data_IF_929074156530
#
_entry.id   IF_929074156530
#
_cell.length_a   1.000
_cell.length_b   1.000
_cell.length_c   1.000
_cell.angle_alpha   90.00
_cell.angle_beta   90.00
_cell.angle_gamma   90.00
#
_symmetry.space_group_name_H-M   'P 1'
#
loop_
_entity.id
_entity.type
_entity.pdbx_description
1 polymer ?
#
# COMPACT_ATOMS: atom_id res chain seq x y z
N UNK A 1 1.77 21.54 -6.90
CA UNK A 1 3.05 20.67 -6.67
C UNK A 1 2.70 19.79 -6.00
N UNK A 2 4.01 18.87 -5.60
CA UNK A 2 3.56 18.05 -4.67
C UNK A 2 5.19 18.22 -3.85
N UNK A 3 5.15 17.97 -2.74
CA UNK A 3 6.15 18.25 -1.38
C UNK A 3 6.23 17.01 -0.97
N UNK A 4 7.47 16.52 -0.94
CA UNK A 4 7.68 15.26 0.09
C UNK A 4 7.34 15.54 1.72
N UNK A 5 6.90 14.48 2.31
CA UNK A 5 6.85 14.74 3.84
C UNK A 5 7.25 13.71 4.54
N UNK A 6 7.56 13.34 5.64
CA UNK A 6 7.46 12.64 6.49
C UNK A 6 6.36 12.40 7.69
N UNK A 7 6.20 11.05 8.34
CA UNK A 7 5.29 10.49 9.10
C UNK A 7 6.15 9.97 10.36
N UNK A 8 6.08 10.40 11.70
CA UNK A 8 6.60 9.31 13.09
C UNK A 8 4.93 8.58 12.99
N UNK A 9 5.17 7.65 12.99
CA UNK A 9 4.09 6.74 12.97
C UNK A 9 5.11 5.69 14.39
N UNK A 10 4.19 4.58 15.07
CA UNK A 10 4.04 3.97 16.14
C UNK A 10 5.41 3.54 16.14
N UNK A 11 6.08 2.65 17.17
CA UNK A 11 7.18 2.36 17.36
C UNK A 11 8.54 2.56 16.37
N UNK A 12 8.51 3.50 16.28
CA UNK A 12 9.61 4.30 15.14
C UNK A 12 9.64 3.91 13.93
N UNK A 13 8.50 3.93 13.53
CA UNK A 13 8.40 3.78 11.84
C UNK A 13 8.13 4.91 11.07
N UNK A 14 9.03 5.84 10.60
CA UNK A 14 9.05 6.71 9.86
C UNK A 14 7.92 6.16 8.30
N UNK A 15 6.93 6.99 8.08
CA UNK A 15 5.99 6.96 6.54
C UNK A 15 6.63 7.87 5.36
N UNK A 16 6.92 7.97 4.59
CA UNK A 16 7.14 8.32 3.46
C UNK A 16 5.77 9.02 2.68
N UNK A 17 5.78 10.29 2.31
CA UNK A 17 4.77 10.22 1.41
C UNK A 17 5.22 11.81 0.47
N UNK A 18 4.02 12.15 -0.15
CA UNK A 18 3.53 13.05 -0.80
C UNK A 18 2.91 13.78 -0.53
N UNK A 19 2.40 15.54 -1.06
CA UNK A 19 1.54 15.79 -0.45
C UNK A 19 1.23 17.55 -1.34
N UNK A 20 -0.12 17.63 -1.94
CA UNK A 20 -0.61 18.58 -2.69
C UNK A 20 -1.42 19.41 -1.69
N UNK A 21 -0.95 20.93 -1.03
CA UNK A 21 -1.46 22.03 -1.09
C UNK A 21 -2.36 22.91 -1.48
N UNK A 22 -3.33 22.43 -2.18
CA UNK A 22 -4.12 23.31 -3.31
C UNK A 22 -5.30 23.10 -3.06
N UNK A 23 -5.94 23.33 -1.62
CA UNK A 23 -7.31 23.52 -0.89
C UNK A 23 -7.52 23.15 -0.30
N UNK A 24 -8.95 23.43 0.64
CA UNK A 24 -9.54 22.90 2.04
C UNK A 24 -9.68 21.79 2.35
N UNK A 25 -10.14 20.95 0.92
CA UNK A 25 -10.70 19.91 0.77
C UNK A 25 -9.57 18.64 0.98
N UNK A 26 -9.27 18.18 2.09
CA UNK A 26 -8.23 16.82 1.93
C UNK A 26 -8.72 15.48 1.20
N UNK A 27 -7.64 15.06 0.60
CA UNK A 27 -7.86 13.74 -0.17
C UNK A 27 -6.58 12.21 0.27
N UNK A 28 -6.86 11.57 0.79
CA UNK A 28 -5.82 10.38 1.40
C UNK A 28 -5.69 9.54 0.28
N UNK A 29 -4.84 9.13 -0.44
CA UNK A 29 -4.69 7.72 -1.36
C UNK A 29 -3.81 7.02 -1.04
N UNK A 30 -4.45 5.65 -1.08
CA UNK A 30 -4.05 4.38 -0.30
C UNK A 30 -3.68 3.45 -1.66
N UNK A 31 -1.67 3.38 -1.82
CA UNK A 31 -1.84 2.76 -2.76
C UNK A 31 -2.59 0.58 -2.73
N UNK A 32 -2.34 -0.19 -3.53
CA UNK A 32 -2.57 -1.63 -3.49
C UNK A 32 -1.11 -2.08 -3.33
N UNK A 33 -1.04 -3.62 -3.29
CA UNK A 33 0.02 -4.26 -3.60
C UNK A 33 0.80 -4.30 -4.71
N UNK A 34 2.63 -3.87 -4.24
CA UNK A 34 3.14 -3.98 -5.65
C UNK A 34 3.13 -2.44 -6.28
N UNK A 35 2.40 -1.78 -5.68
CA UNK A 35 2.43 -0.09 -6.04
C UNK A 35 3.30 0.24 -4.81
N UNK A 36 3.94 1.49 -5.00
CA UNK A 36 3.62 2.71 -3.75
C UNK A 36 3.13 3.74 -4.15
N UNK A 37 3.32 4.94 -3.73
CA UNK A 37 3.06 6.70 -3.54
C UNK A 37 2.94 7.02 -4.61
N UNK A 38 4.08 7.08 -5.76
CA UNK A 38 3.93 7.73 -7.20
C UNK A 38 3.06 7.36 -8.48
N UNK A 39 2.31 6.36 -8.04
CA UNK A 39 0.78 5.53 -8.76
C UNK A 39 -0.05 6.72 -8.82
N UNK A 40 0.20 7.62 -7.63
CA UNK A 40 -1.05 8.72 -7.44
C UNK A 40 -0.80 9.44 -8.00
N UNK A 41 0.32 10.01 -8.49
CA UNK A 41 0.73 11.38 -8.82
C UNK A 41 0.15 11.89 -9.78
N UNK A 42 -0.87 11.58 -11.06
CA UNK A 42 -1.61 11.81 -12.00
C UNK A 42 -3.02 12.02 -11.16
N UNK A 43 -3.42 11.23 -10.38
CA UNK A 43 -4.85 11.89 -9.53
C UNK A 43 -4.10 12.91 -9.06
N UNK A 44 -3.60 12.92 -8.39
CA UNK A 44 -2.86 13.63 -7.10
C UNK A 44 -3.09 15.64 -7.77
N UNK A 45 -2.63 15.06 -9.20
CA UNK A 45 -2.52 16.56 -10.14
C UNK A 45 -3.82 16.72 -10.02
N UNK A 46 -4.59 15.94 -10.88
CA UNK A 46 -5.75 16.39 -11.24
C UNK A 46 -7.25 16.61 -9.95
N UNK A 47 -6.97 16.06 -8.78
CA UNK A 47 -7.27 16.74 -7.86
C UNK A 47 -6.97 17.95 -7.35
N UNK A 48 -5.98 18.37 -7.56
CA UNK A 48 -5.44 20.27 -6.96
C UNK A 48 -6.16 20.84 -8.15
N UNK A 49 -6.06 20.52 -9.70
CA UNK A 49 -6.97 21.03 -10.43
C UNK A 49 -8.33 21.83 -9.75
N UNK A 50 -8.87 20.48 -8.78
CA UNK A 50 -10.32 20.65 -8.71
C UNK A 50 -10.34 21.34 -7.01
N UNK A 51 -9.34 22.00 -6.46
CA UNK A 51 -8.98 22.75 -5.51
C UNK A 51 -8.80 22.08 -4.39
N UNK A 52 -8.80 20.02 -4.48
CA UNK A 52 -8.64 19.34 -3.51
C UNK A 52 -7.07 19.49 -2.92
N UNK A 53 -6.92 18.95 -1.39
CA UNK A 53 -5.72 18.95 -1.51
C UNK A 53 -5.42 17.22 -1.11
N UNK A 54 -3.96 16.69 -1.37
CA UNK A 54 -3.78 15.09 -1.56
C UNK A 54 -2.77 14.99 -0.88
N UNK A 55 -3.16 13.67 -0.10
CA UNK A 55 -1.77 12.84 0.41
C UNK A 55 -1.45 11.74 0.14
N UNK A 56 -0.98 11.30 -0.65
CA UNK A 56 -0.27 9.78 -1.07
C UNK A 56 0.81 9.45 -0.01
N UNK A 57 1.20 8.27 0.32
CA UNK A 57 2.23 8.00 1.41
C UNK A 57 2.33 6.43 0.95
N UNK A 58 3.44 6.01 1.19
CA UNK A 58 4.02 4.39 0.79
C UNK A 58 3.68 3.67 2.15
N UNK A 59 3.04 2.91 1.83
CA UNK A 59 2.53 1.78 2.92
C UNK A 59 4.44 0.66 3.21
N UNK A 60 4.25 0.70 4.28
CA UNK A 60 5.16 -0.58 4.76
C UNK A 60 5.27 -1.75 4.38
N UNK A 61 6.41 -2.14 3.81
CA UNK A 61 6.40 -3.65 3.44
C UNK A 61 6.80 -4.34 4.19
N UNK A 62 5.14 -4.74 4.86
CA UNK A 62 5.34 -5.98 5.10
C UNK A 62 5.82 -6.95 4.46
N UNK A 63 7.07 -6.96 4.37
CA UNK A 63 7.61 -8.26 4.35
C UNK A 63 6.63 -9.53 4.59
N UNK A 64 5.83 -9.70 4.09
CA UNK A 64 5.62 -11.29 4.12
C UNK A 64 7.00 -11.81 4.13
N UNK A 65 7.66 -12.30 5.33
CA UNK A 65 8.26 -12.70 5.70
C UNK A 65 7.87 -14.13 5.47
N UNK A 66 8.12 -14.71 4.20
CA UNK A 66 7.26 -16.41 3.91
C UNK A 66 7.75 -16.74 5.44
N UNK A 67 6.82 -17.02 6.39
CA UNK A 67 6.82 -17.95 8.01
C UNK A 67 8.04 -18.99 7.38
N UNK A 68 9.65 -19.04 7.35
CA UNK A 68 9.71 -20.43 6.98
C UNK A 68 9.26 -21.62 6.94
N UNK A 69 8.45 -22.47 6.64
CA UNK A 69 7.98 -23.39 6.95
C UNK A 69 6.97 -23.61 6.37
N UNK A 70 6.13 -22.59 5.60
CA UNK A 70 5.09 -23.36 4.80
C UNK A 70 5.24 -23.70 2.91
N UNK A 71 6.17 -24.81 2.94
CA UNK A 71 5.93 -25.96 1.60
C UNK A 71 4.49 -25.74 0.89
N UNK A 72 4.75 -25.50 -0.18
CA UNK A 72 3.32 -26.05 -0.89
C UNK A 72 3.09 -27.46 -0.65
N UNK A 73 1.87 -27.94 -0.30
CA UNK A 73 1.89 -29.83 -0.33
C UNK A 73 2.21 -30.08 -1.27
N UNK A 74 2.68 -31.04 -1.25
CA UNK A 74 2.96 -32.20 -2.27
C UNK A 74 1.82 -32.50 -2.71
N UNK A 75 1.71 -33.18 -4.55
CA UNK A 75 1.20 -33.43 -4.94
C UNK A 75 0.47 -34.72 -4.52
N UNK A 76 1.12 -35.22 -3.49
CA UNK A 76 0.52 -36.58 -2.92
C UNK A 76 -0.34 -35.86 -1.75
N UNK A 77 -0.18 -35.05 -0.81
CA UNK A 77 -1.05 -34.18 0.10
C UNK A 77 -2.46 -33.73 -0.46
N UNK A 78 -2.05 -33.49 -1.66
CA UNK A 78 -3.47 -32.46 -2.31
C UNK A 78 -4.34 -33.44 -3.17
N UNK A 79 -3.78 -35.07 -3.44
CA UNK A 79 -4.74 -35.81 -3.64
C UNK A 79 -5.61 -36.07 -2.59
N UNK A 80 -4.99 -36.80 -1.27
CA UNK A 80 -5.51 -36.89 0.26
C UNK A 80 -6.52 -36.58 0.40
N UNK A 81 -6.90 -34.85 0.21
CA UNK A 81 -7.43 -33.87 0.85
C UNK A 81 -9.14 -33.89 -0.64
N UNK A 82 -8.85 -33.96 -1.50
CA UNK A 82 -9.98 -34.12 -2.63
C UNK A 82 -10.68 -35.63 -2.27
N UNK A 83 -9.86 -36.60 -1.53
CA UNK A 83 -10.93 -37.63 -1.17
C UNK A 83 -11.25 -38.01 0.06
N UNK A 84 -10.95 -36.98 0.71
CA UNK A 84 -12.31 -36.93 2.38
C UNK A 84 -13.13 -35.76 2.24
N UNK A 85 -13.75 -35.73 0.59
CA UNK A 85 -15.13 -34.81 0.40
C UNK A 85 -16.06 -35.74 -0.50
N UNK A 86 -15.92 -36.73 -0.10
CA UNK A 86 -16.20 -37.78 -1.50
C UNK A 86 -17.11 -38.73 -0.24
#
# INVERSE_FOLDING_TARGET
MLNPVEFAGPRGLTLRGERSDAGDHWTVLVHGEGRDLDAWRPLAMWLGERGFSALAFDLPFTLWVRAPGRSRPSPQQRARRNRSHR
#
